data_IF_816774046563
#
_entry.id   IF_816774046563
#
_cell.length_a   1.000
_cell.length_b   1.000
_cell.length_c   1.000
_cell.angle_alpha   90.00
_cell.angle_beta   90.00
_cell.angle_gamma   90.00
#
_symmetry.space_group_name_H-M   'P 1'
#
loop_
_entity.id
_entity.type
_entity.pdbx_description
1 polymer ?
2 non-polymer ?
3 non-polymer ?
4 water ?
#
# COMPACT_ATOMS: atom_id res chain seq x y z
N UNK A 11 13.11 1.34 -9.02
CA UNK A 11 13.55 1.16 -7.61
C UNK A 11 13.63 -0.31 -7.21
N UNK A 12 12.49 -1.01 -7.28
CA UNK A 12 12.32 -2.32 -6.62
C UNK A 12 12.61 -3.50 -7.55
N UNK A 13 13.58 -4.38 -7.20
CA UNK A 13 13.89 -5.56 -8.01
C UNK A 13 12.77 -6.59 -8.05
N UNK A 14 12.65 -7.32 -9.16
CA UNK A 14 11.53 -8.26 -9.34
C UNK A 14 11.38 -9.25 -8.21
N UNK A 15 12.49 -9.79 -7.73
CA UNK A 15 12.48 -10.81 -6.68
C UNK A 15 11.99 -10.23 -5.35
N UNK A 16 12.23 -8.94 -5.14
CA UNK A 16 11.72 -8.27 -3.94
C UNK A 16 10.21 -8.11 -4.04
N UNK A 17 9.74 -7.71 -5.22
CA UNK A 17 8.30 -7.53 -5.42
C UNK A 17 7.58 -8.88 -5.24
N UNK A 18 8.16 -9.94 -5.77
CA UNK A 18 7.60 -11.29 -5.59
C UNK A 18 7.50 -11.64 -4.09
N UNK A 19 8.52 -11.32 -3.31
CA UNK A 19 8.49 -11.54 -1.85
C UNK A 19 7.44 -10.69 -1.13
N UNK A 20 7.25 -9.45 -1.56
CA UNK A 20 6.17 -8.62 -1.00
C UNK A 20 4.82 -9.24 -1.28
N UNK A 21 4.62 -9.79 -2.48
CA UNK A 21 3.36 -10.41 -2.85
C UNK A 21 3.09 -11.62 -1.96
N UNK A 22 4.16 -12.30 -1.59
CA UNK A 22 3.98 -13.47 -0.74
C UNK A 22 3.49 -13.03 0.65
N UNK A 23 4.04 -11.91 1.13
CA UNK A 23 3.61 -11.33 2.40
C UNK A 23 2.14 -10.94 2.28
N UNK A 24 1.79 -10.32 1.16
CA UNK A 24 0.42 -9.85 0.97
C UNK A 24 -0.55 -11.03 0.95
N UNK A 25 -0.16 -12.12 0.30
CA UNK A 25 -0.95 -13.33 0.21
C UNK A 25 -1.23 -13.88 1.60
N UNK A 26 -0.19 -13.90 2.45
CA UNK A 26 -0.32 -14.40 3.82
C UNK A 26 -1.22 -13.56 4.71
N UNK A 27 -1.08 -12.23 4.62
CA UNK A 27 -1.96 -11.32 5.35
C UNK A 27 -3.40 -11.53 4.87
N UNK A 28 -3.59 -11.64 3.57
CA UNK A 28 -4.95 -11.79 3.03
C UNK A 28 -5.58 -13.10 3.47
N UNK A 29 -4.75 -14.16 3.62
CA UNK A 29 -5.21 -15.48 4.05
C UNK A 29 -5.54 -15.53 5.53
N UNK A 30 -4.85 -14.69 6.30
CA UNK A 30 -5.13 -14.55 7.71
C UNK A 30 -6.53 -13.96 7.89
N UNK A 31 -6.92 -13.04 6.99
CA UNK A 31 -8.23 -12.43 6.98
C UNK A 31 -9.32 -13.44 6.50
N UNK A 32 -9.01 -14.16 5.42
CA UNK A 32 -9.84 -15.24 4.91
C UNK A 32 -8.97 -16.32 4.25
N UNK A 33 -8.98 -17.54 4.81
CA UNK A 33 -8.19 -18.62 4.21
C UNK A 33 -8.27 -18.69 2.69
N UNK A 34 -9.47 -18.70 2.13
CA UNK A 34 -9.59 -18.83 0.67
C UNK A 34 -9.87 -17.49 0.01
N UNK A 35 -9.10 -16.46 0.34
CA UNK A 35 -9.44 -15.10 -0.10
C UNK A 35 -9.59 -14.96 -1.63
N UNK A 36 -8.84 -15.71 -2.43
CA UNK A 36 -8.95 -15.60 -3.87
C UNK A 36 -10.31 -16.04 -4.33
N UNK A 37 -10.82 -17.11 -3.73
CA UNK A 37 -12.13 -17.60 -4.09
C UNK A 37 -13.23 -16.65 -3.62
N UNK A 38 -13.07 -16.01 -2.47
CA UNK A 38 -14.13 -15.15 -1.92
C UNK A 38 -14.08 -13.69 -2.37
N UNK A 39 -12.89 -13.14 -2.63
CA UNK A 39 -12.76 -11.73 -2.97
C UNK A 39 -13.04 -11.57 -4.44
N UNK A 40 -13.20 -10.34 -4.92
CA UNK A 40 -13.48 -10.07 -6.34
C UNK A 40 -12.55 -8.96 -6.77
N UNK A 41 -12.39 -8.78 -8.07
CA UNK A 41 -11.59 -7.66 -8.57
C UNK A 41 -12.19 -6.30 -8.15
N UNK A 42 -13.50 -6.15 -8.27
CA UNK A 42 -14.17 -4.95 -7.74
C UNK A 42 -13.90 -4.64 -6.27
N UNK A 43 -13.82 -5.67 -5.41
CA UNK A 43 -13.45 -5.43 -4.00
C UNK A 43 -12.14 -4.66 -3.91
N UNK A 44 -11.11 -5.10 -4.63
CA UNK A 44 -9.80 -4.48 -4.48
C UNK A 44 -9.85 -3.08 -5.11
N UNK A 45 -10.58 -2.94 -6.22
CA UNK A 45 -10.76 -1.64 -6.86
C UNK A 45 -11.45 -0.64 -5.89
N UNK A 46 -12.46 -1.12 -5.16
CA UNK A 46 -13.19 -0.30 -4.19
C UNK A 46 -12.24 0.08 -3.08
N UNK A 47 -11.47 -0.88 -2.56
CA UNK A 47 -10.61 -0.59 -1.42
C UNK A 47 -9.60 0.48 -1.81
N UNK A 48 -9.12 0.42 -3.04
CA UNK A 48 -8.13 1.41 -3.50
C UNK A 48 -8.75 2.79 -3.63
N UNK A 49 -9.96 2.82 -4.13
CA UNK A 49 -10.73 4.07 -4.29
C UNK A 49 -10.88 4.76 -2.92
N UNK A 50 -11.28 3.98 -1.93
CA UNK A 50 -11.44 4.47 -0.57
C UNK A 50 -10.15 4.95 0.02
N UNK A 51 -9.07 4.17 -0.08
CA UNK A 51 -7.77 4.64 0.38
C UNK A 51 -7.25 5.88 -0.30
N UNK A 52 -7.61 6.07 -1.54
CA UNK A 52 -7.12 7.19 -2.32
C UNK A 52 -7.72 8.50 -1.77
N UNK A 53 -8.97 8.44 -1.33
CA UNK A 53 -9.55 9.61 -0.66
C UNK A 53 -8.91 9.88 0.70
N UNK A 54 -8.47 8.87 1.43
CA UNK A 54 -7.70 9.11 2.66
C UNK A 54 -6.37 9.77 2.35
N UNK A 55 -5.74 9.35 1.27
CA UNK A 55 -4.52 10.01 0.84
C UNK A 55 -4.76 11.49 0.57
N UNK A 56 -5.77 11.80 -0.21
CA UNK A 56 -6.05 13.20 -0.56
C UNK A 56 -6.43 14.04 0.62
N UNK A 57 -7.13 13.45 1.61
CA UNK A 57 -7.40 14.15 2.85
C UNK A 57 -6.17 14.55 3.65
N UNK A 58 -4.98 14.07 3.30
CA UNK A 58 -3.72 14.57 3.90
C UNK A 58 -3.32 15.99 3.47
N UNK A 59 -3.94 16.48 2.40
CA UNK A 59 -3.62 17.76 1.78
C UNK A 59 -4.69 18.82 2.03
N UNK A 60 -4.31 20.09 1.97
CA UNK A 60 -5.25 21.19 2.20
C UNK A 60 -5.98 21.52 0.91
N UNK A 61 -6.79 20.57 0.46
CA UNK A 61 -7.53 20.69 -0.81
C UNK A 61 -8.82 21.46 -0.60
N UNK A 62 -9.34 21.50 0.63
CA UNK A 62 -10.62 22.20 0.85
C UNK A 62 -10.44 23.69 0.85
N UNK A 63 -11.30 24.37 0.10
CA UNK A 63 -11.28 25.82 -0.01
C UNK A 63 -12.18 26.52 1.02
N UNK A 64 -12.83 25.72 1.86
CA UNK A 64 -13.74 26.25 2.85
C UNK A 64 -13.41 25.89 4.30
N UNK A 65 -12.27 25.23 4.49
CA UNK A 65 -11.88 24.71 5.80
C UNK A 65 -10.37 24.71 5.93
N UNK A 66 -9.88 25.14 7.10
CA UNK A 66 -8.47 25.00 7.46
C UNK A 66 -7.55 25.51 6.35
N UNK A 67 -7.82 26.75 5.94
CA UNK A 67 -7.05 27.35 4.85
C UNK A 67 -5.60 27.50 5.28
N UNK A 68 -4.71 27.29 4.32
CA UNK A 68 -3.28 27.43 4.59
C UNK A 68 -2.74 26.39 5.60
N UNK A 69 -3.46 25.28 5.80
CA UNK A 69 -2.88 24.12 6.49
C UNK A 69 -1.79 23.56 5.58
N UNK A 70 -0.79 22.91 6.15
CA UNK A 70 0.25 22.30 5.33
C UNK A 70 -0.06 20.81 5.17
N UNK A 71 0.41 20.19 4.06
CA UNK A 71 0.12 18.80 3.86
C UNK A 71 0.72 17.92 4.96
N UNK A 72 -0.08 16.96 5.44
CA UNK A 72 0.40 15.88 6.32
C UNK A 72 1.19 14.84 5.50
N UNK A 73 2.42 15.20 5.14
CA UNK A 73 3.25 14.32 4.29
C UNK A 73 3.63 13.02 5.00
N UNK A 74 3.75 13.05 6.33
CA UNK A 74 4.02 11.81 7.09
C UNK A 74 2.87 10.80 6.91
N UNK A 75 1.64 11.26 7.06
CA UNK A 75 0.47 10.41 6.85
C UNK A 75 0.40 9.89 5.41
N UNK A 76 0.82 10.72 4.44
CA UNK A 76 0.84 10.32 3.05
C UNK A 76 1.61 9.01 2.83
N UNK A 77 2.72 8.85 3.55
CA UNK A 77 3.52 7.64 3.49
C UNK A 77 2.66 6.43 3.79
N UNK A 78 1.88 6.54 4.86
CA UNK A 78 1.03 5.43 5.28
C UNK A 78 -0.04 5.12 4.22
N UNK A 79 -0.69 6.16 3.70
CA UNK A 79 -1.80 5.97 2.80
C UNK A 79 -1.28 5.37 1.50
N UNK A 80 -0.07 5.76 1.09
CA UNK A 80 0.51 5.17 -0.09
C UNK A 80 0.73 3.67 0.07
N UNK A 81 1.25 3.28 1.22
CA UNK A 81 1.48 1.88 1.54
C UNK A 81 0.16 1.09 1.63
N UNK A 82 -0.90 1.71 2.16
CA UNK A 82 -2.21 1.04 2.18
C UNK A 82 -2.69 0.74 0.74
N UNK A 83 -2.55 1.73 -0.16
CA UNK A 83 -2.92 1.50 -1.56
C UNK A 83 -2.09 0.36 -2.13
N UNK A 84 -0.82 0.33 -1.77
CA UNK A 84 0.09 -0.70 -2.28
C UNK A 84 -0.39 -2.07 -1.87
N UNK A 85 -0.78 -2.23 -0.61
CA UNK A 85 -1.31 -3.52 -0.13
C UNK A 85 -2.49 -3.96 -1.03
N UNK A 86 -3.44 -3.04 -1.29
CA UNK A 86 -4.63 -3.40 -2.05
C UNK A 86 -4.34 -3.65 -3.54
N UNK A 87 -3.37 -2.91 -4.07
CA UNK A 87 -2.87 -3.09 -5.43
C UNK A 87 -2.13 -4.40 -5.65
N UNK A 88 -1.24 -4.78 -4.75
CA UNK A 88 -0.66 -6.12 -4.81
C UNK A 88 -1.75 -7.17 -4.81
N UNK A 89 -2.77 -6.95 -3.98
CA UNK A 89 -3.83 -7.92 -3.81
C UNK A 89 -4.64 -8.03 -5.12
N UNK A 90 -5.03 -6.88 -5.67
CA UNK A 90 -5.74 -6.86 -6.93
C UNK A 90 -4.94 -7.51 -8.05
N UNK A 91 -3.63 -7.27 -8.10
CA UNK A 91 -2.79 -7.87 -9.15
C UNK A 91 -2.82 -9.37 -9.06
N UNK A 92 -2.68 -9.95 -7.87
CA UNK A 92 -2.75 -11.41 -7.85
C UNK A 92 -4.20 -11.94 -7.92
N UNK A 93 -5.19 -11.11 -7.61
CA UNK A 93 -6.57 -11.51 -7.91
C UNK A 93 -6.72 -11.64 -9.44
N UNK A 94 -6.17 -10.69 -10.18
CA UNK A 94 -6.19 -10.70 -11.64
C UNK A 94 -5.46 -11.92 -12.20
N UNK A 95 -4.25 -12.16 -11.69
CA UNK A 95 -3.45 -13.30 -12.14
C UNK A 95 -4.23 -14.60 -11.92
N UNK A 96 -5.04 -14.67 -10.87
CA UNK A 96 -5.84 -15.85 -10.55
C UNK A 96 -7.21 -15.89 -11.21
N UNK A 97 -7.56 -14.85 -11.97
CA UNK A 97 -8.87 -14.80 -12.61
C UNK A 97 -8.84 -15.51 -13.96
N UNK A 98 -9.76 -16.45 -14.18
CA UNK A 98 -9.78 -17.08 -15.50
C UNK A 98 -9.97 -16.05 -16.61
N UNK A 99 -9.31 -16.25 -17.75
CA UNK A 99 -9.31 -15.26 -18.85
C UNK A 99 -10.71 -14.76 -19.26
N UNK A 100 -11.72 -15.65 -19.20
CA UNK A 100 -13.10 -15.38 -19.66
C UNK A 100 -13.94 -14.66 -18.60
N UNK A 101 -13.32 -14.42 -17.44
CA UNK A 101 -13.89 -13.66 -16.35
C UNK A 101 -13.13 -12.32 -16.15
N UNK A 102 -12.18 -12.01 -17.04
CA UNK A 102 -11.45 -10.73 -16.96
C UNK A 102 -12.33 -9.61 -17.51
N UNK A 103 -12.56 -8.55 -16.72
CA UNK A 103 -13.48 -7.54 -17.23
C UNK A 103 -12.91 -6.72 -18.38
N UNK A 104 -13.79 -6.32 -19.29
CA UNK A 104 -13.41 -5.56 -20.48
C UNK A 104 -12.59 -4.30 -20.20
N UNK A 105 -12.93 -3.56 -19.14
CA UNK A 105 -12.20 -2.32 -18.83
C UNK A 105 -10.71 -2.55 -18.64
N UNK A 106 -10.33 -3.74 -18.18
CA UNK A 106 -8.92 -4.04 -17.97
C UNK A 106 -8.18 -4.49 -19.24
N UNK A 107 -8.90 -4.82 -20.33
CA UNK A 107 -8.35 -5.27 -21.59
C UNK A 107 -8.43 -4.20 -22.67
N UNK A 108 -9.23 -3.15 -22.48
CA UNK A 108 -9.37 -2.10 -23.51
C UNK A 108 -8.18 -1.15 -23.44
N UNK A 109 -7.92 -0.38 -24.52
CA UNK A 109 -6.95 0.70 -24.36
C UNK A 109 -7.25 1.63 -23.20
N UNK A 110 -6.18 1.98 -22.47
CA UNK A 110 -6.30 2.78 -21.27
C UNK A 110 -7.00 4.11 -21.57
N UNK A 111 -6.62 4.76 -22.68
CA UNK A 111 -7.26 6.02 -23.10
C UNK A 111 -8.78 5.94 -23.27
N UNK A 112 -9.32 4.74 -23.47
CA UNK A 112 -10.74 4.56 -23.80
C UNK A 112 -11.58 4.41 -22.49
N UNK A 113 -10.92 4.07 -21.38
CA UNK A 113 -11.58 3.79 -20.07
C UNK A 113 -11.20 4.82 -18.99
N UNK A 114 -10.43 5.83 -19.36
CA UNK A 114 -9.89 6.82 -18.44
C UNK A 114 -9.75 8.20 -19.13
N UNK A 115 -10.17 9.25 -18.42
CA UNK A 115 -9.77 10.63 -18.72
C UNK A 115 -8.58 10.96 -17.81
N UNK A 116 -7.43 11.38 -18.36
CA UNK A 116 -6.27 11.69 -17.51
C UNK A 116 -6.29 13.13 -17.02
N UNK A 117 -6.12 13.33 -15.72
CA UNK A 117 -6.10 14.65 -15.09
C UNK A 117 -4.67 15.16 -14.94
N UNK A 118 -4.50 16.44 -15.21
CA UNK A 118 -3.19 17.11 -15.22
C UNK A 118 -3.23 18.29 -14.26
N UNK A 119 -2.11 18.59 -13.60
CA UNK A 119 -2.06 19.86 -12.85
C UNK A 119 -2.03 21.05 -13.83
N UNK A 120 -2.44 22.23 -13.39
CA UNK A 120 -2.32 23.44 -14.21
C UNK A 120 -0.85 23.79 -14.43
N UNK A 121 -0.10 23.92 -13.33
CA UNK A 121 1.31 24.34 -13.38
C UNK A 121 2.19 23.26 -13.97
N UNK A 122 3.28 23.67 -14.63
CA UNK A 122 4.27 22.73 -15.16
C UNK A 122 4.83 21.90 -14.00
N UNK A 123 5.18 20.64 -14.28
CA UNK A 123 5.63 19.71 -13.24
C UNK A 123 6.27 18.45 -13.82
N UNK A 124 7.14 17.83 -13.03
CA UNK A 124 7.65 16.49 -13.31
C UNK A 124 6.52 15.47 -13.30
N UNK A 125 6.69 14.36 -14.02
CA UNK A 125 5.78 13.23 -13.94
C UNK A 125 6.54 11.98 -13.55
N UNK A 126 5.81 10.98 -13.07
CA UNK A 126 6.32 9.60 -13.05
C UNK A 126 6.47 9.21 -14.52
N UNK A 127 7.08 8.03 -14.81
CA UNK A 127 7.18 7.43 -16.15
C UNK A 127 5.90 7.35 -16.98
N UNK A 128 4.83 6.76 -16.42
CA UNK A 128 3.50 6.81 -17.05
C UNK A 128 3.01 8.25 -17.01
N UNK A 129 1.87 8.55 -17.60
CA UNK A 129 1.36 9.94 -17.58
C UNK A 129 0.43 10.26 -16.42
N UNK A 130 0.70 9.80 -15.19
CA UNK A 130 -0.35 9.76 -14.12
C UNK A 130 -0.14 10.46 -12.76
N UNK A 131 1.09 10.56 -12.28
CA UNK A 131 1.35 11.13 -10.96
C UNK A 131 2.44 12.23 -11.09
N UNK A 132 2.30 13.30 -10.30
CA UNK A 132 2.96 14.57 -10.58
C UNK A 132 3.76 15.08 -9.39
N UNK A 133 4.91 15.72 -9.65
CA UNK A 133 5.85 16.18 -8.61
C UNK A 133 6.22 17.69 -8.60
N UNK A 134 6.58 18.22 -7.41
CA UNK A 134 6.67 17.44 -6.16
C UNK A 134 5.29 17.18 -5.55
N UNK A 135 5.17 16.12 -4.76
CA UNK A 135 3.92 15.76 -4.09
C UNK A 135 3.76 16.54 -2.78
N UNK A 136 4.63 17.52 -2.57
CA UNK A 136 4.43 18.52 -1.54
C UNK A 136 3.34 19.48 -2.01
N UNK A 137 3.04 19.43 -3.32
CA UNK A 137 2.09 20.34 -3.98
C UNK A 137 0.69 19.73 -4.06
N UNK A 138 -0.27 20.45 -3.47
CA UNK A 138 -1.63 19.93 -3.33
C UNK A 138 -2.22 19.62 -4.70
N UNK A 139 -2.06 20.55 -5.64
CA UNK A 139 -2.60 20.37 -6.99
C UNK A 139 -2.01 19.15 -7.73
N UNK A 140 -0.73 18.86 -7.54
CA UNK A 140 -0.14 17.63 -8.08
C UNK A 140 -0.80 16.39 -7.48
N UNK A 141 -0.97 16.40 -6.14
CA UNK A 141 -1.58 15.27 -5.44
C UNK A 141 -2.99 15.00 -5.92
N UNK A 142 -3.79 16.07 -6.11
CA UNK A 142 -5.18 15.92 -6.50
C UNK A 142 -5.29 15.20 -7.85
N UNK A 143 -4.55 15.73 -8.84
CA UNK A 143 -4.56 15.13 -10.16
C UNK A 143 -4.03 13.70 -10.09
N UNK A 144 -2.94 13.50 -9.36
CA UNK A 144 -2.39 12.16 -9.13
C UNK A 144 -3.45 11.16 -8.67
N UNK A 145 -4.19 11.46 -7.60
CA UNK A 145 -5.06 10.40 -7.09
C UNK A 145 -6.45 10.31 -7.69
N UNK A 146 -6.87 11.33 -8.40
CA UNK A 146 -8.05 11.19 -9.25
C UNK A 146 -7.76 10.20 -10.39
N UNK A 147 -6.52 10.24 -10.88
CA UNK A 147 -6.03 9.27 -11.87
C UNK A 147 -5.93 7.87 -11.26
N UNK A 148 -5.41 7.76 -10.03
CA UNK A 148 -5.31 6.46 -9.37
C UNK A 148 -6.67 5.79 -9.26
N UNK A 149 -7.70 6.55 -8.92
CA UNK A 149 -9.04 5.98 -8.77
C UNK A 149 -9.54 5.47 -10.10
N UNK A 150 -9.22 6.19 -11.16
CA UNK A 150 -9.58 5.73 -12.50
C UNK A 150 -8.77 4.50 -12.96
N UNK A 151 -7.48 4.43 -12.59
CA UNK A 151 -6.69 3.19 -12.79
C UNK A 151 -7.37 2.03 -12.06
N UNK A 152 -7.70 2.23 -10.78
CA UNK A 152 -8.40 1.21 -9.97
C UNK A 152 -9.68 0.73 -10.67
N UNK A 153 -10.50 1.69 -11.13
CA UNK A 153 -11.75 1.39 -11.80
C UNK A 153 -11.53 0.59 -13.10
N UNK A 154 -10.41 0.84 -13.76
CA UNK A 154 -9.96 0.03 -14.93
C UNK A 154 -9.01 -1.14 -14.57
N UNK A 155 -8.94 -1.52 -13.29
CA UNK A 155 -8.16 -2.70 -12.83
C UNK A 155 -6.67 -2.76 -13.17
N UNK A 156 -6.05 -1.59 -13.33
CA UNK A 156 -4.63 -1.46 -13.63
C UNK A 156 -3.80 -1.44 -12.36
N UNK A 157 -3.92 -2.52 -11.60
CA UNK A 157 -3.23 -2.67 -10.33
C UNK A 157 -1.70 -2.57 -10.48
N UNK A 158 -1.13 -3.26 -11.47
CA UNK A 158 0.29 -3.15 -11.77
C UNK A 158 0.72 -1.73 -12.08
N UNK A 159 -0.10 -1.00 -12.82
CA UNK A 159 0.24 0.41 -13.06
C UNK A 159 0.22 1.25 -11.79
N UNK A 160 -0.76 0.98 -10.93
CA UNK A 160 -0.84 1.67 -9.66
C UNK A 160 0.43 1.41 -8.85
N UNK A 161 0.85 0.16 -8.82
CA UNK A 161 2.08 -0.24 -8.13
C UNK A 161 3.29 0.63 -8.57
N UNK A 162 3.51 0.79 -9.87
CA UNK A 162 4.61 1.65 -10.39
C UNK A 162 4.52 3.11 -9.93
N UNK A 163 3.30 3.64 -9.99
CA UNK A 163 3.02 4.98 -9.55
C UNK A 163 3.41 5.23 -8.09
N UNK A 164 3.03 4.29 -7.21
CA UNK A 164 3.38 4.34 -5.79
C UNK A 164 4.91 4.41 -5.57
N UNK A 165 5.68 3.61 -6.32
CA UNK A 165 7.15 3.56 -6.16
C UNK A 165 7.80 4.90 -6.52
N UNK A 166 7.24 5.56 -7.53
CA UNK A 166 7.70 6.89 -7.95
C UNK A 166 7.27 7.99 -6.99
N UNK A 167 6.05 7.88 -6.45
CA UNK A 167 5.60 8.78 -5.40
C UNK A 167 6.55 8.73 -4.20
N UNK A 168 6.87 7.50 -3.78
CA UNK A 168 7.76 7.26 -2.65
C UNK A 168 9.14 7.85 -2.92
N UNK A 169 9.66 7.62 -4.12
CA UNK A 169 10.91 8.28 -4.54
C UNK A 169 10.86 9.80 -4.37
N UNK A 170 9.79 10.46 -4.82
CA UNK A 170 9.69 11.93 -4.76
C UNK A 170 9.54 12.45 -3.33
N UNK A 171 8.72 11.77 -2.54
CA UNK A 171 8.48 12.21 -1.17
C UNK A 171 9.67 11.83 -0.30
N UNK A 172 10.63 11.10 -0.88
CA UNK A 172 11.89 10.79 -0.21
C UNK A 172 11.77 9.86 0.97
N UNK A 173 10.90 8.85 0.85
CA UNK A 173 10.81 7.79 1.87
C UNK A 173 10.96 6.37 1.29
N UNK A 174 11.23 5.44 2.18
CA UNK A 174 11.51 4.06 1.83
C UNK A 174 10.20 3.28 1.78
N UNK A 175 9.69 3.06 0.56
CA UNK A 175 8.41 2.41 0.40
C UNK A 175 8.36 1.02 1.05
N UNK A 176 9.37 0.19 0.77
CA UNK A 176 9.34 -1.20 1.21
C UNK A 176 9.33 -1.30 2.73
N UNK A 177 10.16 -0.47 3.37
CA UNK A 177 10.26 -0.43 4.83
C UNK A 177 8.91 -0.06 5.44
N UNK A 178 8.28 0.96 4.89
CA UNK A 178 6.95 1.36 5.32
C UNK A 178 5.95 0.22 5.05
N UNK A 179 6.06 -0.47 3.92
CA UNK A 179 5.16 -1.60 3.68
C UNK A 179 5.26 -2.67 4.74
N UNK A 180 6.48 -3.06 5.12
CA UNK A 180 6.61 -4.10 6.12
C UNK A 180 6.05 -3.66 7.46
N UNK A 181 6.31 -2.40 7.84
CA UNK A 181 5.78 -1.87 9.10
C UNK A 181 4.23 -1.96 9.10
N UNK A 182 3.60 -1.48 8.06
CA UNK A 182 2.12 -1.48 8.04
C UNK A 182 1.58 -2.89 7.88
N UNK A 183 2.26 -3.70 7.07
CA UNK A 183 1.91 -5.12 6.98
C UNK A 183 1.86 -5.72 8.39
N UNK A 184 2.89 -5.45 9.17
CA UNK A 184 2.94 -5.97 10.52
C UNK A 184 1.79 -5.43 11.35
N UNK A 185 1.50 -4.13 11.26
CA UNK A 185 0.37 -3.57 11.98
C UNK A 185 -0.96 -4.21 11.51
N UNK A 186 -1.09 -4.47 10.22
CA UNK A 186 -2.33 -5.11 9.75
C UNK A 186 -2.52 -6.45 10.38
N UNK A 187 -1.44 -7.23 10.46
CA UNK A 187 -1.47 -8.51 11.19
C UNK A 187 -1.89 -8.30 12.62
N UNK A 188 -1.25 -7.34 13.28
CA UNK A 188 -1.55 -7.03 14.69
C UNK A 188 -3.03 -6.70 14.91
N UNK A 189 -3.62 -5.89 14.03
CA UNK A 189 -5.04 -5.58 14.14
C UNK A 189 -5.92 -6.85 14.05
N UNK A 190 -5.64 -7.74 13.11
CA UNK A 190 -6.41 -9.00 13.03
C UNK A 190 -6.30 -9.90 14.27
N UNK A 191 -5.14 -9.89 14.90
CA UNK A 191 -4.96 -10.62 16.19
C UNK A 191 -5.74 -9.94 17.33
N UNK A 192 -6.04 -8.65 17.20
CA UNK A 192 -6.48 -7.85 18.35
C UNK A 192 -7.93 -7.40 18.22
N UNK A 193 -8.73 -8.12 17.45
CA UNK A 193 -10.19 -7.88 17.42
C UNK A 193 -10.70 -6.89 16.36
N UNK A 194 -9.87 -6.58 15.37
CA UNK A 194 -10.32 -5.70 14.26
C UNK A 194 -11.65 -6.18 13.65
N UNK A 195 -11.79 -7.48 13.39
CA UNK A 195 -13.04 -8.01 12.82
C UNK A 195 -14.30 -7.84 13.70
N UNK A 196 -14.16 -8.05 15.01
CA UNK A 196 -15.31 -8.06 15.92
C UNK A 196 -15.54 -6.70 16.61
N UNK A 197 -14.71 -5.73 16.27
CA UNK A 197 -14.95 -4.36 16.72
C UNK A 197 -14.32 -3.97 18.03
N UNK A 198 -13.43 -4.80 18.57
CA UNK A 198 -12.85 -4.57 19.90
C UNK A 198 -11.48 -3.92 19.83
N UNK A 199 -10.94 -3.74 18.63
CA UNK A 199 -9.64 -3.10 18.50
C UNK A 199 -9.74 -1.58 18.82
N UNK A 200 -8.80 -1.07 19.63
CA UNK A 200 -8.71 0.37 19.93
C UNK A 200 -7.68 0.97 18.97
N UNK A 201 -8.15 1.46 17.82
CA UNK A 201 -7.27 2.01 16.78
C UNK A 201 -6.69 3.35 17.19
N UNK A 202 -7.52 4.22 17.74
CA UNK A 202 -7.05 5.45 18.37
C UNK A 202 -7.05 5.24 19.89
N UNK A 203 -5.92 4.80 20.43
CA UNK A 203 -5.80 4.47 21.86
C UNK A 203 -5.15 5.59 22.64
N UNK A 204 -5.95 6.27 23.47
CA UNK A 204 -5.48 7.41 24.26
C UNK A 204 -5.16 8.62 23.37
N UNK A 205 -5.94 8.82 22.31
CA UNK A 205 -5.78 9.96 21.39
C UNK A 205 -4.78 9.75 20.26
N UNK A 206 -3.97 8.70 20.37
CA UNK A 206 -2.89 8.44 19.43
C UNK A 206 -3.36 7.43 18.39
N UNK A 207 -3.08 7.69 17.12
CA UNK A 207 -3.42 6.75 16.06
C UNK A 207 -2.34 5.63 15.92
N UNK A 208 -2.76 4.37 15.76
CA UNK A 208 -1.80 3.25 15.62
C UNK A 208 -0.77 3.43 14.50
N UNK A 209 -1.23 3.84 13.32
CA UNK A 209 -0.34 4.16 12.21
C UNK A 209 0.79 5.12 12.63
N UNK A 210 0.49 6.06 13.52
CA UNK A 210 1.48 7.12 13.87
C UNK A 210 2.73 6.55 14.57
N UNK A 211 2.62 5.36 15.14
CA UNK A 211 3.75 4.69 15.81
C UNK A 211 4.74 4.06 14.83
N UNK A 212 4.35 3.90 13.57
CA UNK A 212 5.14 3.15 12.61
C UNK A 212 6.40 3.85 12.13
N UNK A 213 6.40 5.18 12.22
CA UNK A 213 7.54 5.96 11.70
C UNK A 213 8.83 5.64 12.45
N UNK A 214 8.74 5.58 13.78
CA UNK A 214 9.92 5.32 14.63
C UNK A 214 10.42 3.89 14.42
N UNK A 215 9.50 2.98 14.05
CA UNK A 215 9.88 1.61 13.69
C UNK A 215 10.68 1.45 12.39
N UNK A 216 10.82 2.49 11.57
CA UNK A 216 11.58 2.41 10.30
C UNK A 216 12.78 3.40 10.20
N UNK A 217 13.06 4.19 11.24
CA UNK A 217 14.19 5.13 11.22
C UNK A 217 15.54 4.42 10.99
N UNK A 218 15.69 3.22 11.56
CA UNK A 218 16.96 2.47 11.48
C UNK A 218 17.18 1.64 10.20
N UNK A 219 16.30 1.76 9.20
CA UNK A 219 16.36 0.92 7.98
C UNK A 219 16.72 1.72 6.72
N UNK A 220 17.73 1.23 5.98
CA UNK A 220 18.25 1.95 4.81
C UNK A 220 17.63 1.44 3.51
N UNK A 221 17.72 2.23 2.46
CA UNK A 221 17.17 1.84 1.15
C UNK A 221 17.87 0.60 0.61
N UNK A 222 19.20 0.58 0.63
CA UNK A 222 19.95 -0.58 0.15
C UNK A 222 19.60 -1.85 0.95
N UNK A 223 19.56 -1.75 2.27
CA UNK A 223 19.26 -2.91 3.16
C UNK A 223 17.93 -3.61 2.87
N UNK A 224 16.86 -2.83 2.64
CA UNK A 224 15.53 -3.44 2.50
C UNK A 224 15.30 -4.10 1.12
N UNK A 225 16.11 -3.73 0.13
CA UNK A 225 16.04 -4.30 -1.22
C UNK A 225 17.23 -5.20 -1.58
N UNK A 226 18.26 -5.22 -0.74
CA UNK A 226 19.48 -5.96 -1.03
C UNK A 226 19.14 -7.46 -1.00
N UNK A 227 19.52 -8.16 -2.06
CA UNK A 227 19.17 -9.58 -2.24
C UNK A 227 19.60 -10.49 -1.08
N UNK A 228 20.71 -10.15 -0.42
CA UNK A 228 21.19 -10.91 0.72
C UNK A 228 20.56 -10.39 2.01
N UNK A 229 20.60 -9.06 2.19
CA UNK A 229 20.20 -8.42 3.45
C UNK A 229 18.69 -8.26 3.68
N UNK A 230 17.85 -8.40 2.66
CA UNK A 230 16.44 -7.95 2.82
C UNK A 230 15.67 -8.68 3.91
N UNK A 231 15.88 -9.99 4.04
CA UNK A 231 15.10 -10.79 5.00
C UNK A 231 15.39 -10.36 6.43
N UNK A 232 16.67 -10.22 6.79
CA UNK A 232 17.03 -9.75 8.14
C UNK A 232 16.48 -8.34 8.40
N UNK A 233 16.54 -7.46 7.39
CA UNK A 233 16.06 -6.09 7.56
C UNK A 233 14.56 -6.05 7.75
N UNK A 234 13.83 -6.87 6.99
CA UNK A 234 12.37 -6.93 7.12
C UNK A 234 11.97 -7.49 8.49
N UNK A 235 12.72 -8.48 8.95
CA UNK A 235 12.48 -9.07 10.26
C UNK A 235 12.66 -8.06 11.40
N UNK A 236 13.65 -7.16 11.25
CA UNK A 236 13.94 -6.16 12.28
C UNK A 236 12.84 -5.09 12.31
N UNK A 237 12.26 -4.75 11.16
CA UNK A 237 11.12 -3.79 11.10
C UNK A 237 9.94 -4.48 11.76
N UNK A 238 9.71 -5.73 11.38
CA UNK A 238 8.64 -6.52 11.97
C UNK A 238 8.72 -6.53 13.49
N UNK A 239 9.88 -6.91 14.02
CA UNK A 239 10.07 -6.93 15.47
C UNK A 239 9.84 -5.53 16.07
N UNK A 240 10.41 -4.49 15.47
CA UNK A 240 10.20 -3.11 15.95
C UNK A 240 8.71 -2.81 16.10
N UNK A 241 7.92 -3.18 15.08
CA UNK A 241 6.50 -2.91 15.12
C UNK A 241 5.80 -3.77 16.17
N UNK A 242 6.12 -5.06 16.22
CA UNK A 242 5.52 -5.91 17.27
C UNK A 242 5.88 -5.40 18.68
N UNK A 243 7.11 -4.93 18.84
CA UNK A 243 7.54 -4.45 20.14
C UNK A 243 6.84 -3.14 20.48
N UNK A 244 6.58 -2.31 19.46
CA UNK A 244 5.90 -1.03 19.65
C UNK A 244 4.45 -1.20 20.11
N UNK A 245 3.86 -2.37 19.83
CA UNK A 245 2.47 -2.71 20.21
C UNK A 245 2.38 -3.78 21.29
N UNK A 246 3.50 -3.97 22.00
CA UNK A 246 3.59 -4.92 23.10
C UNK A 246 3.05 -6.33 22.76
N UNK A 247 3.38 -6.84 21.58
CA UNK A 247 2.88 -8.17 21.10
C UNK A 247 3.76 -9.32 21.55
N UNK A 248 3.16 -10.32 22.21
CA UNK A 248 3.93 -11.44 22.79
C UNK A 248 4.64 -12.18 21.67
N UNK A 249 5.81 -12.74 21.98
CA UNK A 249 6.65 -13.45 21.00
C UNK A 249 5.89 -14.51 20.21
N UNK A 250 5.00 -15.22 20.89
CA UNK A 250 4.33 -16.38 20.31
C UNK A 250 3.23 -16.01 19.31
N UNK A 251 2.80 -14.74 19.34
CA UNK A 251 1.82 -14.21 18.38
C UNK A 251 2.49 -13.55 17.16
N UNK A 252 3.81 -13.51 17.11
CA UNK A 252 4.53 -12.90 15.99
C UNK A 252 4.79 -13.87 14.83
N UNK A 253 4.99 -13.35 13.63
CA UNK A 253 5.58 -14.16 12.56
C UNK A 253 6.76 -13.39 11.94
N UNK A 254 7.73 -14.13 11.39
CA UNK A 254 8.82 -13.53 10.65
C UNK A 254 8.58 -13.76 9.16
N UNK A 255 9.46 -13.20 8.35
CA UNK A 255 9.37 -13.23 6.91
C UNK A 255 9.36 -14.66 6.41
N UNK A 256 10.31 -15.45 6.90
CA UNK A 256 10.48 -16.85 6.47
C UNK A 256 9.17 -17.56 6.67
N UNK A 257 8.56 -17.29 7.82
CA UNK A 257 7.30 -17.89 8.14
C UNK A 257 6.21 -17.50 7.12
N UNK A 258 6.09 -16.20 6.80
CA UNK A 258 5.16 -15.76 5.75
C UNK A 258 5.50 -16.41 4.40
N UNK A 259 6.79 -16.52 4.06
CA UNK A 259 7.18 -17.16 2.81
C UNK A 259 6.76 -18.63 2.82
N UNK A 260 6.88 -19.28 3.98
CA UNK A 260 6.56 -20.71 4.11
C UNK A 260 5.08 -20.93 3.95
N UNK A 261 4.29 -20.01 4.51
CA UNK A 261 2.84 -20.15 4.45
C UNK A 261 2.39 -19.92 3.01
N UNK A 262 3.06 -19.02 2.30
CA UNK A 262 2.73 -18.78 0.89
C UNK A 262 3.10 -20.00 0.05
N UNK A 263 4.31 -20.54 0.25
CA UNK A 263 4.83 -21.70 -0.52
C UNK A 263 3.99 -22.97 -0.38
N UNK A 264 3.24 -23.09 0.73
CA UNK A 264 2.34 -24.24 0.92
C UNK A 264 0.92 -23.89 0.49
N UNK A 265 0.56 -22.61 0.56
CA UNK A 265 -0.69 -22.13 -0.05
C UNK A 265 -0.67 -22.34 -1.58
N UNK A 266 0.51 -22.15 -2.20
CA UNK A 266 0.70 -22.40 -3.64
C UNK A 266 0.69 -23.90 -3.98
N UNK A 267 0.98 -24.75 -3.00
CA UNK A 267 0.91 -26.22 -3.14
C UNK A 267 -0.34 -26.87 -2.50
X LIG B 1 -7.88 -8.27 2.63
X LIG B 1 -7.17 -7.22 3.05
X LIG B 1 -7.89 -6.24 3.76
X LIG B 1 -7.19 -5.20 4.28
X LIG B 1 -5.84 -7.13 2.90
X LIG B 1 -5.18 -6.09 3.41
X LIG B 1 -3.96 -5.95 3.21
X LIG B 1 -5.85 -5.10 4.06
X LIG B 1 -5.12 -3.97 4.62
X LIG B 1 -4.41 -3.09 3.63
X LIG B 1 -4.30 -1.73 4.25
X LIG B 1 -2.94 -1.39 4.64
X LIG B 1 -5.95 -3.03 5.34
X LIG B 1 -5.21 -1.85 5.44
X LIG B 1 -6.22 -0.74 5.59
X LIG B 1 -7.08 -1.03 6.70
X LIG B 1 -8.21 0.07 7.17
X LIG B 1 -9.20 -0.71 7.95
X LIG B 1 -8.63 0.83 5.94
X LIG B 1 -7.56 1.23 8.20
X LIG B 1 -6.38 2.35 7.83
X LIG B 1 -6.43 2.99 6.38
X LIG B 1 -5.01 1.78 8.14
X LIG B 1 -6.87 3.52 8.83
X LIG B 1 -8.42 4.08 8.70
X LIG B 1 -9.35 3.25 9.59
X LIG B 1 -9.00 3.95 7.26
X LIG B 1 -8.16 5.51 9.11
X LIG C 1 -8.58 2.90 5.12
X LIG D 1 -5.27 4.39 5.31
#
# INVERSE_FOLDING_TARGET
GPAMKRARSANIPGAILHSLAELQDGLNAMIDPSWRAVRSLDNWALAITMESTELLDSYPWKWWKNLNATPDLANVRIELVDIFHFSLSGAMQMRSTPDDEIPAASLKPLKEVMTTFLPAKECTSDPYGFVFFPLTDTQNAIASFRNIIQLANAYRFDVIIECIIYAAEDLGFNLVAYYIAKHTLNCIRQLSGYKDGSYVKVNNGVEDNSLLHNCIKDVSLDEVLDADKYVQAWNSIMANVYEAFQIKESDRKDAERWFALAKENRLAIKA
DUP O4 C4 C5 C6 N3 C2 O2 N1 C1' C2' C3' O3' O4' C4' C5' O5' PA O1A O2A N3A PB O1B O2B O3B PG O2G O1G O3G
CA CA
CA CA
#
